data_IF_599680365572
#
_entry.id   IF_599680365572
#
_cell.length_a   1.000
_cell.length_b   1.000
_cell.length_c   1.000
_cell.angle_alpha   90.00
_cell.angle_beta   90.00
_cell.angle_gamma   90.00
#
_symmetry.space_group_name_H-M   'P 1'
#
loop_
_entity.id
_entity.type
_entity.pdbx_description
1 polymer ?
#
# COMPACT_ATOMS: atom_id res chain seq x y z
N UNK A 1 -12.63 6.60 -4.96
CA UNK A 1 -12.35 5.35 -4.77
C UNK A 1 -11.72 5.03 -5.83
N UNK A 2 -10.17 4.16 -6.42
CA UNK A 2 -9.38 4.21 -7.17
C UNK A 2 -10.10 3.22 -7.50
N UNK A 3 -9.88 3.21 -9.59
CA UNK A 3 -10.51 2.31 -10.02
C UNK A 3 -10.05 0.79 -10.36
N UNK A 4 -9.19 0.34 -9.57
CA UNK A 4 -8.44 -0.96 -9.36
C UNK A 4 -8.71 -1.75 -7.71
N UNK A 5 -9.38 -0.82 -7.01
CA UNK A 5 -10.37 -1.47 -5.54
C UNK A 5 -11.55 -1.72 -6.57
N UNK A 6 -12.31 -0.51 -7.18
CA UNK A 6 -13.42 -1.30 -7.67
C UNK A 6 -13.74 -2.34 -8.51
N UNK A 7 -12.49 -2.63 -9.50
CA UNK A 7 -11.97 -3.81 -10.18
C UNK A 7 -11.84 -4.57 -9.55
N UNK A 8 -11.36 -4.69 -8.14
CA UNK A 8 -11.33 -5.88 -7.29
C UNK A 8 -12.59 -6.44 -6.74
N UNK A 9 -13.34 -5.10 -6.08
CA UNK A 9 -14.65 -5.79 -5.83
C UNK A 9 -16.02 -6.24 -6.93
N UNK A 10 -15.70 -5.58 -7.80
CA UNK A 10 -16.61 -5.88 -9.01
C UNK A 10 -16.22 -7.75 -9.20
N UNK A 11 -15.24 -8.40 -9.37
CA UNK A 11 -14.55 -9.16 -9.11
C UNK A 11 -14.71 -10.43 -8.34
N UNK A 12 -15.19 -9.88 -7.07
CA UNK A 12 -15.55 -11.66 -5.96
C UNK A 12 -16.76 -11.83 -5.87
N UNK A 13 -16.33 -13.39 -6.26
CA UNK A 13 -17.74 -14.40 -6.39
C UNK A 13 -17.69 -14.70 -4.89
N UNK A 14 -19.07 -14.88 -5.21
CA UNK A 14 -19.29 -15.68 -3.33
C UNK A 14 -18.41 -16.28 -2.47
N UNK A 15 -17.24 -16.68 -2.99
CA UNK A 15 -16.82 -17.99 -2.24
C UNK A 15 -15.77 -16.95 -1.37
N UNK A 16 -15.48 -15.73 -1.91
CA UNK A 16 -14.24 -15.19 -1.11
C UNK A 16 -15.36 -14.04 -0.51
N UNK A 17 -14.77 -13.96 1.23
CA UNK A 17 -15.81 -12.88 1.91
C UNK A 17 -14.57 -11.14 1.61
N UNK A 18 -15.66 -10.40 1.45
CA UNK A 18 -15.86 -8.85 0.89
C UNK A 18 -14.59 -8.59 1.75
N UNK A 19 -13.55 -7.71 1.32
CA UNK A 19 -12.73 -7.36 2.20
C UNK A 19 -13.28 -6.34 3.20
N UNK A 20 -12.96 -6.11 4.60
CA UNK A 20 -13.85 -4.93 5.41
C UNK A 20 -13.46 -3.08 5.19
N UNK A 21 -14.66 -3.16 5.25
CA UNK A 21 -14.87 -1.54 5.24
C UNK A 21 -13.60 -0.42 5.20
N UNK A 22 -12.87 -0.62 6.13
CA UNK A 22 -11.76 -0.30 7.27
C UNK A 22 -10.48 -0.39 6.05
N UNK A 23 -10.37 -1.75 5.69
CA UNK A 23 -8.99 -2.18 4.48
C UNK A 23 -9.43 -1.43 3.44
N UNK A 24 -10.51 -1.12 3.02
CA UNK A 24 -10.88 -0.46 1.84
C UNK A 24 -10.21 1.05 2.20
N UNK A 25 -10.93 1.64 3.37
CA UNK A 25 -10.48 3.39 3.48
C UNK A 25 -9.16 3.66 3.44
N UNK A 26 -8.34 2.16 4.29
CA UNK A 26 -7.04 2.55 4.42
C UNK A 26 -6.05 2.40 3.00
N UNK A 27 -6.71 1.25 2.31
CA UNK A 27 -5.83 1.32 0.73
C UNK A 27 -6.23 2.67 0.39
N UNK A 28 -7.17 3.10 -0.11
CA UNK A 28 -7.78 4.33 -0.53
C UNK A 28 -6.96 5.56 -0.19
N UNK A 29 -6.74 5.60 1.08
CA UNK A 29 -5.79 6.00 2.31
C UNK A 29 -4.44 6.28 1.45
N UNK A 30 -4.21 5.13 0.92
CA UNK A 30 -2.57 5.21 0.07
C UNK A 30 -2.18 5.44 -0.91
N UNK A 31 -3.30 4.80 -1.74
CA UNK A 31 -3.50 4.66 -3.30
C UNK A 31 -3.74 6.80 -3.17
N UNK A 32 -4.39 6.81 -2.60
CA UNK A 32 -4.28 8.63 -2.91
C UNK A 32 -3.46 9.52 -2.87
N UNK A 33 -2.71 9.43 -1.39
CA UNK A 33 -0.98 9.60 -0.80
C UNK A 33 -0.27 9.40 -2.17
N UNK A 34 0.09 8.13 -2.96
CA UNK A 34 0.75 8.22 -3.73
C UNK A 34 0.41 8.95 -4.77
N UNK A 35 -0.58 9.36 -5.26
CA UNK A 35 -1.57 10.20 -6.48
C UNK A 35 -1.09 11.44 -6.15
N UNK A 36 -0.94 11.81 -5.08
CA UNK A 36 -0.58 13.35 -4.83
C UNK A 36 0.83 13.75 -5.04
N UNK A 37 1.67 12.54 -4.61
CA UNK A 37 3.23 12.61 -5.23
C UNK A 37 3.17 12.98 -6.89
N UNK A 38 2.39 12.34 -7.14
CA UNK A 38 2.45 12.45 -8.59
C UNK A 38 4.04 12.06 -9.33
N UNK A 39 4.35 10.79 -9.16
CA UNK A 39 5.87 10.51 -9.65
C UNK A 39 4.69 8.61 -10.67
N UNK A 40 5.58 8.99 -11.61
CA UNK A 40 5.56 7.83 -12.37
C UNK A 40 5.19 5.99 -11.46
N UNK A 41 4.42 5.79 -11.81
CA UNK A 41 3.57 4.22 -10.86
C UNK A 41 4.71 3.15 -11.56
N UNK A 42 5.07 2.51 -11.27
CA UNK A 42 5.50 1.16 -11.57
C UNK A 42 4.89 0.13 -10.38
N UNK A 43 3.36 -0.29 -10.37
CA UNK A 43 2.48 -0.82 -8.92
C UNK A 43 2.16 -1.84 -9.66
N UNK A 44 2.30 -3.18 -8.43
CA UNK A 44 1.27 -4.42 -8.56
C UNK A 44 0.34 -3.97 -7.43
N UNK A 45 -1.00 -3.88 -7.91
CA UNK A 45 -1.68 -3.97 -6.91
C UNK A 45 -2.78 -5.21 -7.06
N UNK A 46 -3.23 -6.01 -5.56
CA UNK A 46 -3.92 -7.03 -5.78
C UNK A 46 -4.79 -7.66 -4.38
N UNK A 47 -5.75 -7.95 -4.24
CA UNK A 47 -6.02 -8.39 -3.16
C UNK A 47 -5.34 -10.15 -3.10
N UNK A 48 -5.25 -10.37 -1.61
CA UNK A 48 -4.46 -11.31 -1.47
C UNK A 48 -5.79 -12.51 -0.62
N UNK A 49 -5.10 -14.01 -0.46
CA UNK A 49 -5.84 -14.89 -0.01
C UNK A 49 -6.09 -14.72 1.68
N UNK A 50 -5.41 -13.93 2.13
CA UNK A 50 -5.10 -13.46 3.72
C UNK A 50 -6.21 -12.33 3.82
N UNK A 51 -7.28 -11.97 3.07
CA UNK A 51 -7.76 -10.97 2.80
C UNK A 51 -7.38 -10.01 3.27
N UNK A 52 -6.47 -9.23 2.34
CA UNK A 52 -5.76 -8.18 2.78
C UNK A 52 -5.26 -7.15 1.20
N UNK A 53 -4.83 -6.13 1.58
CA UNK A 53 -4.57 -5.96 -0.17
C UNK A 53 -3.12 -5.85 -0.53
N UNK A 54 -2.37 -5.94 -1.43
CA UNK A 54 -0.98 -5.78 -1.42
C UNK A 54 -0.76 -5.08 -2.16
N UNK A 55 0.00 -3.42 -2.45
CA UNK A 55 0.52 -2.88 -2.96
C UNK A 55 2.18 -3.12 -3.16
N UNK A 56 2.72 -2.86 -4.15
CA UNK A 56 4.12 -3.12 -4.56
C UNK A 56 4.14 -1.68 -5.48
N UNK A 57 5.25 -1.37 -4.88
CA UNK A 57 5.15 0.53 -5.67
C UNK A 57 6.51 0.90 -5.52
N UNK A 58 7.55 0.78 -7.07
CA UNK A 58 8.29 1.36 -7.38
C UNK A 58 8.25 2.78 -7.87
N UNK A 59 9.69 3.53 -6.79
CA UNK A 59 9.87 5.39 -7.28
C UNK A 59 11.19 5.58 -6.73
N UNK A 60 12.07 5.82 -7.75
CA UNK A 60 13.64 6.55 -8.26
C UNK A 60 14.59 5.12 -7.25
N UNK A 61 14.35 4.31 -7.85
CA UNK A 61 15.30 3.03 -7.40
C UNK A 61 14.62 2.82 -5.65
N UNK A 62 13.60 3.46 -5.03
CA UNK A 62 13.00 2.64 -3.70
C UNK A 62 12.07 1.94 -4.34
N UNK A 63 11.82 0.38 -3.59
CA UNK A 63 11.07 -0.14 -3.64
C UNK A 63 10.17 -0.45 -2.46
N UNK A 64 8.64 -0.66 -2.52
CA UNK A 64 7.69 -0.50 -1.89
C UNK A 64 6.67 -1.41 -1.52
N UNK A 65 6.95 -2.40 -0.45
CA UNK A 65 5.84 -3.30 -0.32
C UNK A 65 5.02 -2.81 0.81
N UNK A 66 3.99 -2.91 0.45
CA UNK A 66 2.86 -2.38 1.28
C UNK A 66 1.66 -3.58 1.87
N UNK A 67 1.57 -4.18 2.48
CA UNK A 67 -0.27 -4.70 2.29
C UNK A 67 -0.95 -4.35 3.91
N UNK A 68 -2.12 -3.92 3.30
CA UNK A 68 -3.34 -3.39 4.05
C UNK A 68 -3.71 -4.91 4.94
N UNK A 69 -4.12 -5.17 6.38
CA UNK A 69 -3.98 -6.10 6.62
C UNK A 69 -5.50 -6.33 6.88
N UNK A 70 -5.96 -7.49 7.31
CA UNK A 70 -7.86 -7.92 7.98
C UNK A 70 -8.03 -7.39 9.10
N UNK A 71 -6.79 -7.14 9.92
CA UNK A 71 -6.93 -6.48 11.09
C UNK A 71 -6.65 -4.53 11.42
N UNK A 72 -6.55 -3.70 9.94
CA UNK A 72 -6.70 -2.31 10.08
C UNK A 72 -4.77 -2.04 9.92
N UNK A 73 -4.04 -3.04 10.14
CA UNK A 73 -2.79 -3.02 10.63
C UNK A 73 -2.02 -2.90 8.89
N UNK A 74 -0.78 -1.87 8.64
CA UNK A 74 -0.26 -1.92 7.31
C UNK A 74 1.34 -2.79 7.87
N UNK A 75 1.35 -3.60 7.20
CA UNK A 75 2.82 -4.54 6.99
C UNK A 75 3.22 -3.64 6.05
N UNK A 76 4.35 -3.20 6.24
CA UNK A 76 5.48 -3.03 5.30
C UNK A 76 7.03 -3.38 5.17
N UNK A 77 7.38 -3.51 3.57
CA UNK A 77 9.02 -3.18 3.86
C UNK A 77 9.28 -2.00 2.98
N UNK A 78 10.41 -1.34 2.93
CA UNK A 78 11.15 -0.51 2.05
C UNK A 78 12.10 -0.94 1.90
N UNK A 79 12.71 -0.68 0.72
CA UNK A 79 14.01 -1.18 0.26
C UNK A 79 14.60 -0.10 -0.56
N UNK A 80 15.93 -0.06 -0.17
CA UNK A 80 16.56 1.01 -0.83
C UNK A 80 18.43 0.15 -0.65
N UNK A 81 18.91 0.03 -2.31
CA UNK A 81 19.89 -0.75 -2.37
C UNK A 81 21.19 1.00 -1.91
N UNK A 82 20.81 2.02 -1.30
CA UNK A 82 21.76 2.76 -0.95
C UNK A 82 21.96 2.87 0.35
N UNK A 83 20.30 3.17 1.18
CA UNK A 83 20.41 3.08 2.54
C UNK A 83 19.97 1.90 3.41
N UNK A 84 19.82 0.76 2.64
CA UNK A 84 19.09 -0.57 3.41
C UNK A 84 18.03 -0.67 3.33
N UNK A 85 17.42 -1.38 4.13
CA UNK A 85 15.50 -2.39 4.46
C UNK A 85 15.16 -1.41 5.58
N UNK A 86 14.22 -0.80 5.48
CA UNK A 86 12.92 -0.82 7.02
C UNK A 86 11.98 -1.70 6.38
N UNK A 87 11.40 -2.07 7.68
CA UNK A 87 10.12 -2.74 7.90
C UNK A 87 9.53 -2.73 8.85
N UNK A 88 8.39 -3.27 9.30
CA UNK A 88 7.67 -2.81 10.22
C UNK A 88 5.65 -3.05 10.17
N UNK A 89 4.96 -2.81 11.49
CA UNK A 89 3.73 -2.87 11.28
C UNK A 89 3.16 -1.93 11.85
N UNK A 90 2.52 -0.89 11.26
CA UNK A 90 1.81 0.28 11.97
C UNK A 90 0.54 0.34 11.42
N UNK A 91 -0.70 1.15 12.39
CA UNK A 91 -1.75 1.78 11.77
C UNK A 91 -1.92 2.76 10.67
N UNK A 92 -2.99 2.74 9.93
CA UNK A 92 -2.29 3.68 9.00
C UNK A 92 -2.26 5.64 9.15
N UNK A 93 -2.17 5.78 10.23
CA UNK A 93 -1.95 7.11 10.58
C UNK A 93 -0.81 7.44 11.47
N UNK A 94 -0.09 6.26 11.45
CA UNK A 94 1.41 6.34 11.72
C UNK A 94 2.52 6.03 11.09
N UNK A 95 1.53 5.31 9.53
CA UNK A 95 2.22 4.44 8.36
C UNK A 95 2.62 5.48 7.46
N UNK A 96 1.61 6.55 7.06
CA UNK A 96 1.42 7.50 6.13
C UNK A 96 2.73 8.68 6.51
N UNK A 97 3.17 9.09 7.67
CA UNK A 97 3.96 9.87 8.02
C UNK A 97 5.60 9.41 7.58
N UNK A 98 5.60 7.77 7.73
CA UNK A 98 6.23 6.96 7.36
C UNK A 98 6.54 6.94 6.33
N UNK A 99 6.11 6.54 5.51
CA UNK A 99 6.12 6.41 4.17
C UNK A 99 6.88 8.09 3.56
N UNK A 100 6.55 9.03 4.29
CA UNK A 100 6.67 10.24 3.87
C UNK A 100 8.16 10.93 4.01
N UNK A 101 8.44 9.99 5.45
CA UNK A 101 10.14 10.55 5.73
C UNK A 101 10.53 9.40 5.29
N UNK A 102 10.73 8.43 4.60
CA UNK A 102 11.27 7.66 3.81
C UNK A 102 11.77 7.93 2.40
N UNK A 103 10.10 8.54 2.01
CA UNK A 103 10.45 9.11 0.36
C UNK A 103 11.77 9.74 0.57
N UNK A 104 11.52 11.23 1.57
CA UNK A 104 11.83 12.20 1.48
C UNK A 104 13.59 11.81 1.76
N UNK A 105 13.76 10.71 2.78
CA UNK A 105 15.58 10.60 2.75
C UNK A 105 16.30 9.86 1.81
N UNK A 106 15.06 9.40 0.74
CA UNK A 106 15.57 8.42 -0.28
C UNK A 106 15.78 9.35 -1.50
N UNK A 107 14.82 10.62 -1.62
CA UNK A 107 15.44 11.58 -2.92
C UNK A 107 16.30 12.43 -2.16
N UNK A 108 16.83 12.41 -1.17
CA UNK A 108 18.15 13.52 -1.03
C UNK A 108 19.33 12.84 -1.18
#
# INVERSE_FOLDING_TARGET
MHPEIEEIIMNFDFENPLPKAFVLQNVERILNYMDDINIERKSKFEYTPAESFYILWEVEGLEFHIESLKNGLILYTFRNKAFGNVFGTETISKFIPRLESYLLAGMC
#
